data_IF_005324500076
#
_entry.id   IF_005324500076
#
_cell.length_a   1.000
_cell.length_b   1.000
_cell.length_c   1.000
_cell.angle_alpha   90.00
_cell.angle_beta   90.00
_cell.angle_gamma   90.00
#
_symmetry.space_group_name_H-M   'P 1'
#
loop_
_entity.id
_entity.type
_entity.pdbx_description
1 polymer ?
#
# COMPACT_ATOMS: atom_id res chain seq x y z
N UNK A 1 -66.82 -30.16 -13.67
CA UNK A 1 -66.50 -30.25 -12.08
C UNK A 1 -65.23 -30.35 -11.97
N UNK A 2 -64.55 -29.05 -11.49
CA UNK A 2 -63.04 -28.59 -11.03
C UNK A 2 -61.89 -29.47 -11.69
N UNK A 3 -60.66 -29.11 -11.41
CA UNK A 3 -60.28 -27.89 -11.83
C UNK A 3 -58.55 -28.01 -12.06
N UNK A 4 -58.06 -26.95 -12.57
CA UNK A 4 -57.11 -26.96 -12.65
C UNK A 4 -55.56 -28.06 -13.20
N UNK A 5 -54.64 -27.94 -14.20
CA UNK A 5 -53.48 -26.72 -14.48
C UNK A 5 -52.02 -27.12 -13.90
N UNK A 6 -51.21 -27.39 -14.69
CA UNK A 6 -50.15 -27.83 -14.24
C UNK A 6 -49.41 -27.41 -15.77
N UNK A 7 -48.91 -26.38 -15.74
CA UNK A 7 -48.16 -25.82 -16.31
C UNK A 7 -46.63 -25.18 -16.11
N UNK A 8 -45.34 -26.36 -16.75
CA UNK A 8 -44.30 -26.55 -16.45
C UNK A 8 -43.58 -25.33 -16.81
N UNK A 9 -43.78 -23.50 -16.46
CA UNK A 9 -43.06 -23.02 -17.40
C UNK A 9 -41.01 -23.14 -17.00
N UNK A 10 -40.62 -22.68 -18.08
CA UNK A 10 -39.16 -22.70 -17.30
C UNK A 10 -38.34 -22.16 -16.49
N UNK A 11 -37.33 -22.21 -15.25
CA UNK A 11 -36.80 -21.48 -14.53
C UNK A 11 -35.98 -19.86 -14.91
N UNK A 12 -36.77 -19.37 -14.40
CA UNK A 12 -36.27 -17.49 -14.84
C UNK A 12 -35.81 -17.02 -13.96
N UNK A 13 -34.34 -17.10 -14.25
CA UNK A 13 -33.29 -16.63 -13.67
C UNK A 13 -33.69 -14.92 -12.70
N UNK A 14 -33.75 -14.77 -11.78
CA UNK A 14 -34.33 -14.18 -10.69
C UNK A 14 -33.87 -12.75 -10.82
N UNK A 15 -34.20 -11.26 -11.44
CA UNK A 15 -33.81 -10.40 -11.05
C UNK A 15 -32.67 -10.01 -10.14
N UNK A 16 -32.13 -8.84 -10.83
CA UNK A 16 -31.04 -7.89 -10.10
C UNK A 16 -30.64 -7.61 -8.92
N UNK A 17 -30.00 -8.62 -8.10
CA UNK A 17 -30.11 -7.84 -6.75
C UNK A 17 -29.20 -6.41 -6.97
N UNK A 18 -30.16 -5.13 -6.22
CA UNK A 18 -29.35 -3.75 -6.12
C UNK A 18 -28.94 -4.01 -5.47
N UNK A 19 -26.96 -3.59 -6.54
CA UNK A 19 -25.72 -3.36 -5.47
C UNK A 19 -26.38 -2.44 -4.33
N UNK A 20 -25.56 -2.89 -3.55
CA UNK A 20 -26.30 -2.37 -2.22
C UNK A 20 -25.48 -1.09 -1.82
N UNK A 21 -25.71 0.09 -1.37
CA UNK A 21 -25.86 1.38 -1.58
C UNK A 21 -24.48 1.57 -1.52
N UNK A 22 -24.03 2.76 -2.13
CA UNK A 22 -23.04 3.50 -2.29
C UNK A 22 -22.68 4.57 -0.91
N UNK A 23 -21.84 3.72 -0.25
CA UNK A 23 -21.01 4.92 0.76
C UNK A 23 -20.33 6.15 0.34
N UNK A 24 -20.89 7.08 0.56
CA UNK A 24 -21.15 8.70 -0.32
C UNK A 24 -18.80 8.38 0.33
N UNK A 25 -18.97 8.71 -1.02
CA UNK A 25 -16.94 8.67 -0.98
C UNK A 25 -16.69 10.26 -0.23
N UNK A 26 -16.35 10.23 0.59
CA UNK A 26 -16.06 11.72 1.01
C UNK A 26 -14.81 12.12 0.55
N UNK A 27 -14.12 13.47 0.39
CA UNK A 27 -13.26 14.22 -0.47
C UNK A 27 -11.61 13.68 -0.55
N UNK A 28 -11.91 13.18 1.28
CA UNK A 28 -10.46 12.46 1.74
C UNK A 28 -10.42 10.73 1.59
N UNK A 29 -11.43 9.97 1.01
CA UNK A 29 -11.33 8.28 0.51
C UNK A 29 -11.44 8.44 -0.42
N UNK A 30 -11.39 9.82 -1.42
CA UNK A 30 -11.07 9.69 -2.77
C UNK A 30 -9.32 10.15 -2.66
N UNK A 31 -8.96 11.07 -1.88
CA UNK A 31 -7.28 11.48 -1.90
C UNK A 31 -6.40 10.56 -1.69
N UNK A 32 -6.94 9.32 -0.09
CA UNK A 32 -6.55 8.46 -0.13
C UNK A 32 -6.45 7.22 -1.15
N UNK A 33 -7.12 7.08 -1.74
CA UNK A 33 -7.26 6.41 -3.01
C UNK A 33 -6.15 6.90 -4.38
N UNK A 34 -6.68 7.54 -4.64
CA UNK A 34 -5.47 8.29 -5.60
C UNK A 34 -4.13 8.37 -5.46
N UNK A 35 -3.88 8.91 -3.99
CA UNK A 35 -2.43 8.70 -3.16
C UNK A 35 -1.78 7.03 -3.71
N UNK A 36 -2.39 6.47 -3.10
CA UNK A 36 -2.16 4.82 -3.03
C UNK A 36 -2.39 4.07 -4.77
N UNK A 37 -3.15 4.66 -5.82
CA UNK A 37 -2.87 3.71 -7.27
C UNK A 37 -1.39 5.15 -7.67
N UNK A 38 -1.39 6.31 -7.68
CA UNK A 38 -0.28 6.78 -8.20
C UNK A 38 1.32 5.53 -7.49
N UNK A 39 1.21 5.83 -6.73
CA UNK A 39 2.33 4.62 -5.82
C UNK A 39 2.20 3.19 -6.75
N UNK A 40 1.52 3.05 -6.17
CA UNK A 40 1.34 1.23 -6.85
C UNK A 40 1.32 1.67 -8.39
N UNK A 41 1.07 2.29 -9.25
CA UNK A 41 1.22 2.44 -10.46
C UNK A 41 2.82 2.43 -10.75
N UNK A 42 3.41 2.99 -9.96
CA UNK A 42 4.69 3.59 -9.72
C UNK A 42 5.85 2.25 -9.42
N UNK A 43 4.72 1.65 -8.30
CA UNK A 43 5.78 0.64 -7.65
C UNK A 43 5.97 -0.42 -9.15
N UNK A 44 4.46 -0.85 -9.63
CA UNK A 44 4.75 -1.97 -10.77
C UNK A 44 5.31 -1.82 -11.79
N UNK A 45 5.14 -0.31 -12.46
CA UNK A 45 5.43 -0.07 -13.49
C UNK A 45 7.03 0.43 -13.85
N UNK A 46 7.41 0.79 -12.64
CA UNK A 46 8.30 1.51 -12.79
C UNK A 46 8.15 3.02 -13.00
N UNK A 47 9.46 3.43 -13.27
CA UNK A 47 9.78 4.93 -13.43
C UNK A 47 8.98 5.49 -15.14
N UNK A 48 7.96 7.11 -14.69
CA UNK A 48 7.32 7.01 -15.87
C UNK A 48 7.37 8.63 -15.51
N UNK A 49 6.57 9.48 -16.56
CA UNK A 49 6.73 10.72 -16.28
C UNK A 49 4.84 11.17 -16.27
N UNK A 50 5.09 12.43 -15.78
CA UNK A 50 3.86 12.66 -15.27
C UNK A 50 2.67 12.57 -16.18
N UNK A 51 2.84 12.76 -17.78
CA UNK A 51 1.65 12.75 -18.74
C UNK A 51 1.41 10.90 -18.46
N UNK A 52 2.34 10.03 -18.48
CA UNK A 52 2.57 8.55 -18.55
C UNK A 52 1.39 8.43 -17.37
N UNK A 53 1.86 8.57 -16.09
CA UNK A 53 1.13 8.47 -15.00
C UNK A 53 -0.82 8.68 -14.76
N UNK A 54 -0.67 10.14 -15.90
CA UNK A 54 -2.32 10.91 -16.12
C UNK A 54 -3.03 9.30 -16.76
N UNK A 55 -2.44 8.96 -17.64
CA UNK A 55 -2.82 7.99 -19.06
C UNK A 55 -3.11 6.68 -18.36
N UNK A 56 -1.66 6.34 -17.82
CA UNK A 56 -2.15 5.16 -16.78
C UNK A 56 -3.05 4.99 -15.64
N UNK A 57 -3.38 5.87 -14.66
CA UNK A 57 -3.96 5.77 -13.61
C UNK A 57 -5.56 6.47 -14.16
N UNK A 58 -5.24 7.29 -15.37
CA UNK A 58 -7.01 8.19 -15.36
C UNK A 58 -7.55 9.29 -14.76
N UNK A 59 -6.42 9.79 -13.66
CA UNK A 59 -6.88 10.57 -13.24
C UNK A 59 -5.85 12.06 -13.50
N UNK A 60 -6.27 13.50 -14.12
CA UNK A 60 -6.10 14.31 -14.68
C UNK A 60 -4.47 15.03 -14.23
N UNK A 61 -3.88 15.65 -15.12
CA UNK A 61 -2.48 16.06 -14.96
C UNK A 61 -2.62 17.06 -13.84
N UNK A 62 -3.24 17.81 -13.29
CA UNK A 62 -3.65 18.80 -12.34
C UNK A 62 -3.40 17.65 -10.88
N UNK A 63 -4.05 16.71 -10.93
CA UNK A 63 -4.18 16.47 -9.65
C UNK A 63 -2.78 14.97 -10.03
N UNK A 64 -2.38 14.78 -10.74
CA UNK A 64 -1.03 13.76 -10.85
C UNK A 64 0.57 15.20 -10.21
N UNK A 65 0.12 16.23 -11.07
CA UNK A 65 1.14 17.09 -10.48
C UNK A 65 1.14 17.51 -9.53
N UNK A 66 -0.33 17.68 -8.53
CA UNK A 66 -0.05 18.06 -7.11
C UNK A 66 0.42 16.67 -6.18
N UNK A 67 -0.27 15.48 -6.63
CA UNK A 67 0.00 14.12 -5.42
C UNK A 67 2.03 14.10 -6.09
N UNK A 68 2.37 14.07 -6.96
CA UNK A 68 3.74 13.93 -7.32
C UNK A 68 4.54 15.11 -6.37
N UNK A 69 4.12 16.14 -6.82
CA UNK A 69 4.72 17.65 -5.77
C UNK A 69 4.67 17.51 -4.35
N UNK A 70 3.46 16.30 -3.75
CA UNK A 70 3.33 16.04 -2.25
C UNK A 70 4.31 15.02 -2.14
N UNK A 71 4.35 13.86 -2.99
CA UNK A 71 5.45 12.88 -2.50
C UNK A 71 7.08 13.18 -2.85
N UNK A 72 7.10 14.21 -3.73
CA UNK A 72 8.59 14.41 -3.93
C UNK A 72 9.22 15.38 -2.41
N UNK A 73 7.65 16.06 -1.82
CA UNK A 73 7.94 17.01 -0.67
C UNK A 73 8.27 15.92 0.53
N UNK A 74 7.68 15.19 0.90
CA UNK A 74 7.64 13.43 1.25
C UNK A 74 8.45 13.00 1.45
N UNK A 75 9.70 13.39 0.12
CA UNK A 75 10.76 12.37 0.17
C UNK A 75 10.19 10.72 -0.82
N UNK A 76 8.78 10.43 -1.17
CA UNK A 76 8.75 8.87 -1.35
C UNK A 76 8.84 8.79 -2.87
N UNK A 77 9.12 10.20 -3.65
CA UNK A 77 9.39 9.56 -4.69
C UNK A 77 10.63 10.58 -5.59
N UNK A 78 10.89 10.14 -6.30
CA UNK A 78 12.28 11.42 -6.48
C UNK A 78 11.83 11.60 -8.36
N UNK A 79 12.84 12.53 -9.17
CA UNK A 79 12.91 12.76 -10.34
C UNK A 79 14.29 11.55 -10.70
N UNK A 80 14.23 11.06 -12.07
CA UNK A 80 15.79 9.99 -11.68
C UNK A 80 16.42 10.44 -13.43
N UNK A 81 15.78 11.81 -13.41
CA UNK A 81 16.46 12.29 -14.69
C UNK A 81 15.31 12.23 -16.14
N UNK A 82 15.89 12.77 -17.26
CA UNK A 82 15.15 12.76 -18.21
C UNK A 82 15.41 11.80 -19.12
N UNK A 83 13.80 11.70 -20.41
CA UNK A 83 13.86 9.74 -21.22
C UNK A 83 14.53 10.79 -22.22
N UNK A 84 15.96 10.63 -22.75
CA UNK A 84 16.01 10.04 -24.07
C UNK A 84 14.64 10.10 -25.17
N UNK A 85 14.37 11.07 -25.69
CA UNK A 85 12.78 10.89 -27.01
C UNK A 85 13.30 11.67 -28.48
N UNK A 86 13.72 10.47 -29.11
CA UNK A 86 13.71 10.81 -30.36
C UNK A 86 12.54 11.67 -31.44
N UNK A 87 12.16 12.89 -31.03
CA UNK A 87 11.53 13.36 -31.68
C UNK A 87 11.20 14.88 -31.19
N UNK A 88 10.36 15.95 -31.65
CA UNK A 88 10.23 17.12 -31.35
C UNK A 88 9.60 17.41 -30.09
N UNK A 89 10.06 18.37 -29.33
CA UNK A 89 9.46 18.41 -27.23
C UNK A 89 10.48 18.67 -26.68
N UNK A 90 10.33 18.95 -25.55
CA UNK A 90 11.44 19.03 -24.30
C UNK A 90 10.90 17.81 -23.42
N UNK A 91 12.28 16.69 -23.81
CA UNK A 91 12.18 15.40 -23.18
C UNK A 91 11.67 15.35 -21.97
N UNK A 92 10.65 14.20 -21.17
CA UNK A 92 10.19 14.20 -20.40
C UNK A 92 10.73 13.60 -19.00
N UNK A 93 10.84 14.15 -17.63
CA UNK A 93 11.09 14.14 -16.53
C UNK A 93 10.59 13.22 -16.23
N UNK A 94 11.16 11.73 -15.82
CA UNK A 94 10.83 10.61 -15.04
C UNK A 94 10.87 10.40 -13.55
N UNK A 95 9.61 10.06 -13.14
CA UNK A 95 9.52 10.47 -11.93
C UNK A 95 9.26 8.86 -11.41
N UNK A 96 10.02 8.03 -10.57
CA UNK A 96 9.71 6.99 -9.86
C UNK A 96 9.75 6.73 -8.32
N UNK A 97 9.16 5.94 -7.72
CA UNK A 97 9.75 5.66 -6.01
C UNK A 97 10.80 5.92 -5.92
N UNK A 98 11.42 6.67 -4.68
CA UNK A 98 12.76 6.59 -3.97
C UNK A 98 13.03 5.40 -3.07
N UNK A 99 13.38 4.43 -3.52
CA UNK A 99 13.18 2.73 -2.86
C UNK A 99 14.40 3.14 -1.77
N UNK A 100 15.48 3.86 -1.72
CA UNK A 100 16.09 4.02 -1.02
C UNK A 100 15.67 5.25 0.46
N UNK A 101 14.83 6.00 0.01
CA UNK A 101 14.53 7.22 0.65
C UNK A 101 13.76 6.58 2.06
N UNK A 102 13.69 5.38 1.91
CA UNK A 102 12.73 5.22 3.45
C UNK A 102 13.06 3.58 3.71
N UNK A 103 12.63 2.85 5.23
CA UNK A 103 12.45 1.93 5.64
C UNK A 103 11.39 1.85 6.12
N UNK A 104 10.59 0.54 6.11
CA UNK A 104 9.94 -0.05 7.05
C UNK A 104 10.06 -1.01 7.69
N UNK A 105 9.65 -1.41 9.32
CA UNK A 105 9.65 -1.87 10.35
C UNK A 105 8.55 -3.15 10.22
N UNK A 106 8.79 -4.62 10.31
CA UNK A 106 8.00 -5.53 10.03
C UNK A 106 8.66 -6.24 11.49
N UNK A 107 7.42 -6.48 12.76
CA UNK A 107 7.35 -7.66 13.47
C UNK A 107 6.01 -8.34 13.44
N UNK A 108 6.63 -9.79 13.65
CA UNK A 108 5.78 -11.01 13.68
C UNK A 108 6.12 -11.57 15.05
N UNK A 109 4.81 -11.78 15.76
CA UNK A 109 4.60 -12.27 16.85
C UNK A 109 3.86 -13.69 16.95
N UNK A 110 3.47 -13.79 15.74
CA UNK A 110 3.11 -15.41 15.50
C UNK A 110 3.80 -16.76 15.72
N UNK A 111 5.50 -16.27 16.22
CA UNK A 111 5.79 -17.34 16.35
C UNK A 111 5.94 -18.14 17.79
N UNK A 112 5.75 -19.36 17.77
CA UNK A 112 5.46 -20.24 19.54
C UNK A 112 6.94 -19.99 20.25
N UNK A 113 7.71 -18.90 20.15
CA UNK A 113 8.84 -19.33 21.21
C UNK A 113 9.95 -17.94 20.62
N UNK A 114 10.01 -17.26 19.12
CA UNK A 114 10.70 -15.77 19.40
C UNK A 114 9.47 -14.52 18.73
N UNK A 115 9.33 -13.76 18.87
CA UNK A 115 9.04 -12.70 18.47
C UNK A 115 10.25 -12.24 17.09
N UNK A 116 9.73 -11.95 16.04
CA UNK A 116 11.07 -11.63 15.05
C UNK A 116 10.84 -10.19 14.50
N UNK A 117 11.65 -9.67 13.94
CA UNK A 117 11.60 -8.35 13.80
C UNK A 117 12.29 -8.45 12.20
N UNK A 118 12.43 -7.40 11.27
CA UNK A 118 12.97 -6.86 10.02
C UNK A 118 12.72 -5.64 9.94
N UNK A 119 13.83 -5.07 9.37
CA UNK A 119 13.89 -3.68 8.70
C UNK A 119 14.13 -4.13 7.41
N UNK A 120 12.96 -3.35 6.63
CA UNK A 120 12.70 -3.47 5.28
C UNK A 120 13.28 -2.37 4.82
N UNK A 121 13.75 -2.54 3.30
CA UNK A 121 13.44 -1.43 1.97
C UNK A 121 11.90 -1.33 1.49
N UNK A 122 11.84 -0.43 0.62
CA UNK A 122 10.28 -0.33 0.02
C UNK A 122 9.96 -1.46 -0.90
N UNK A 123 11.11 -1.87 -1.58
CA UNK A 123 10.71 -3.09 -2.22
C UNK A 123 10.97 -4.56 -1.64
N UNK A 124 10.37 -4.39 -0.61
CA UNK A 124 10.54 -5.51 0.36
C UNK A 124 11.66 -6.28 0.63
N UNK A 125 12.87 -6.04 0.60
CA UNK A 125 14.26 -6.36 0.83
C UNK A 125 14.90 -5.88 2.26
N UNK A 126 14.58 -7.49 2.47
CA UNK A 126 15.10 -7.25 4.08
C UNK A 126 16.50 -7.16 4.26
N UNK A 127 17.06 -6.46 5.17
CA UNK A 127 18.01 -5.66 5.10
C UNK A 127 18.95 -6.04 6.41
N UNK A 128 17.89 -5.88 7.67
CA UNK A 128 18.01 -6.64 8.84
C UNK A 128 17.03 -7.39 9.53
N UNK A 129 17.69 -8.18 10.08
CA UNK A 129 16.30 -9.35 11.19
C UNK A 129 16.99 -9.53 12.23
N UNK A 130 15.88 -9.42 12.93
CA UNK A 130 16.26 -9.40 15.29
C UNK A 130 15.19 -10.56 15.45
N UNK A 131 15.77 -11.24 16.34
CA UNK A 131 14.95 -12.09 16.83
C UNK A 131 15.01 -12.05 18.77
N UNK A 132 13.77 -11.73 19.26
CA UNK A 132 13.69 -11.95 20.47
C UNK A 132 12.99 -13.13 21.31
N UNK A 133 13.46 -13.64 22.37
CA UNK A 133 12.39 -15.05 23.06
C UNK A 133 11.06 -14.52 23.43
N UNK A 134 10.23 -15.19 23.21
CA UNK A 134 8.80 -14.49 23.13
C UNK A 134 8.38 -14.81 24.58
N UNK A 135 8.26 -13.89 25.17
CA UNK A 135 7.65 -13.63 27.15
C UNK A 135 6.34 -14.13 26.89
N UNK A 136 6.19 -15.04 28.46
CA UNK A 136 4.86 -15.01 28.32
C UNK A 136 3.77 -13.98 28.77
N UNK A 137 3.38 -13.04 27.62
CA UNK A 137 2.83 -12.36 27.85
C UNK A 137 2.52 -11.06 28.49
N UNK A 138 1.47 -10.03 28.50
CA UNK A 138 1.39 -9.08 29.06
C UNK A 138 2.80 -7.91 29.25
N UNK A 139 2.94 -7.36 30.00
CA UNK A 139 3.90 -6.14 29.95
C UNK A 139 5.39 -6.67 29.75
N UNK A 140 5.63 -7.81 29.84
CA UNK A 140 6.99 -8.54 29.20
C UNK A 140 6.86 -8.73 27.62
N UNK A 141 5.58 -9.05 27.27
CA UNK A 141 5.61 -9.32 25.74
C UNK A 141 5.55 -7.81 25.56
N UNK A 142 4.94 -7.04 25.61
CA UNK A 142 5.13 -5.22 25.28
C UNK A 142 6.44 -4.72 25.40
N UNK A 143 7.14 -5.30 26.19
CA UNK A 143 8.55 -4.69 26.66
C UNK A 143 9.53 -4.99 25.38
N UNK A 144 9.42 -6.63 25.10
CA UNK A 144 10.20 -7.39 24.20
C UNK A 144 10.15 -6.68 22.35
N UNK A 145 8.24 -6.35 22.34
CA UNK A 145 7.87 -6.01 21.00
C UNK A 145 8.61 -4.49 20.44
N UNK A 146 8.50 -3.31 22.32
CA UNK A 146 9.03 -2.24 21.94
C UNK A 146 10.64 -2.04 22.06
N UNK A 147 11.06 -3.07 22.25
CA UNK A 147 13.29 -3.09 23.01
C UNK A 147 13.17 -3.26 21.37
N UNK A 148 13.05 -4.56 20.47
CA UNK A 148 12.92 -5.08 19.26
C UNK A 148 12.71 -3.81 18.08
N UNK A 149 11.46 -3.18 18.28
CA UNK A 149 11.15 -2.15 17.44
C UNK A 149 12.41 -0.65 17.10
N UNK A 150 12.72 -0.60 18.47
CA UNK A 150 13.70 0.26 18.90
C UNK A 150 14.54 0.42 18.48
N UNK A 151 15.26 -1.23 18.36
CA UNK A 151 16.57 -1.86 18.22
C UNK A 151 16.72 -1.54 16.04
N UNK A 152 15.50 -2.47 15.80
CA UNK A 152 15.41 -2.28 14.17
C UNK A 152 15.20 -0.47 13.68
N UNK A 153 14.68 -0.08 14.48
CA UNK A 153 14.59 1.68 14.07
C UNK A 153 16.13 2.55 14.23
N UNK A 154 16.59 2.23 15.01
CA UNK A 154 17.87 2.40 15.31
C UNK A 154 19.20 1.77 14.39
N UNK A 155 18.94 0.56 14.07
CA UNK A 155 19.55 -0.08 12.56
C UNK A 155 19.68 0.86 11.51
N UNK A 156 17.87 1.65 11.21
CA UNK A 156 18.13 2.32 10.08
C UNK A 156 19.04 3.21 9.52
N UNK A 157 19.47 3.34 8.48
CA UNK A 157 19.91 4.48 7.72
C UNK A 157 19.16 5.58 7.23
N UNK A 158 18.06 5.31 7.03
CA UNK A 158 17.57 6.14 6.33
C UNK A 158 15.60 6.65 7.08
N UNK A 159 14.88 7.24 7.22
CA UNK A 159 13.88 7.53 8.06
C UNK A 159 12.54 6.42 7.75
N UNK A 160 12.01 5.65 9.15
CA UNK A 160 11.24 5.15 9.05
C UNK A 160 9.86 5.15 9.13
N UNK A 161 9.12 4.68 8.15
CA UNK A 161 7.75 5.08 7.66
C UNK A 161 6.64 4.56 9.04
N UNK A 162 6.53 3.61 9.13
CA UNK A 162 6.60 3.22 9.84
C UNK A 162 6.31 1.66 10.46
N UNK A 163 5.70 0.96 11.87
CA UNK A 163 5.75 -0.78 11.96
C UNK A 163 4.68 -1.52 11.50
N UNK A 164 4.68 -2.23 11.08
CA UNK A 164 3.98 -3.07 10.48
C UNK A 164 3.77 -4.49 11.65
N UNK A 165 2.80 -4.67 12.18
CA UNK A 165 2.67 -5.72 13.17
C UNK A 165 1.93 -6.79 12.98
N UNK A 166 2.16 -8.10 12.81
CA UNK A 166 1.54 -9.18 12.88
C UNK A 166 1.38 -9.96 14.17
N UNK A 167 0.41 -10.14 14.16
CA UNK A 167 0.03 -11.03 15.87
C UNK A 167 -1.11 -11.68 15.45
N UNK A 168 -1.11 -13.14 16.73
CA UNK A 168 -2.34 -14.12 16.50
C UNK A 168 -3.25 -13.58 17.73
N UNK A 169 -4.50 -14.02 16.59
CA UNK A 169 -5.71 -13.33 17.37
C UNK A 169 -6.63 -12.07 16.65
N UNK A 170 -6.92 -12.07 17.19
CA UNK A 170 -8.33 -10.89 17.32
C UNK A 170 -7.80 -9.52 17.34
N UNK A 171 -7.10 -8.91 16.25
CA UNK A 171 -6.68 -7.23 16.33
C UNK A 171 -8.22 -6.54 16.40
N UNK A 172 -7.94 -5.04 16.99
CA UNK A 172 -9.20 -4.25 16.99
C UNK A 172 -7.72 -2.50 16.60
N UNK A 173 -7.74 -2.58 15.35
CA UNK A 173 -7.40 -1.46 14.65
C UNK A 173 -7.52 0.19 14.86
#
# INVERSE_FOLDING_TARGET
MNAESGDSSPHRFGSARKLRTSTKVLPEHARGHNRALVLQTLYHSGAMSRADLSRETGLTRVTISDLVGEFIHDGIVVEKGIRETTGPGKPPILIDIDREGHRIVGLDLSGPGVFEGALISLDGVVLERREVPRPNGGTAAYEAVRSLAEELVGLSTAPVLGIGVGAPGIVRP
#
